data_IF_149819085216
#
_entry.id   IF_149819085216
#
_cell.length_a   1.000
_cell.length_b   1.000
_cell.length_c   1.000
_cell.angle_alpha   90.00
_cell.angle_beta   90.00
_cell.angle_gamma   90.00
#
_symmetry.space_group_name_H-M   'P 1'
#
loop_
_entity.id
_entity.type
_entity.pdbx_description
1 polymer ?
#
# COMPACT_ATOMS: atom_id res chain seq x y z
N UNK A 1 -13.24 27.94 -2.51
CA UNK A 1 -13.95 26.51 -2.66
C UNK A 1 -13.47 25.95 -1.65
N UNK A 2 -14.43 25.36 -0.60
CA UNK A 2 -14.24 24.33 0.60
C UNK A 2 -13.78 23.29 0.05
N UNK A 3 -12.87 22.28 1.24
CA UNK A 3 -13.01 21.38 1.36
C UNK A 3 -14.53 20.64 1.82
N UNK A 4 -14.81 19.45 1.38
CA UNK A 4 -15.93 19.07 1.85
C UNK A 4 -15.72 17.83 3.25
N UNK A 5 -16.22 18.33 3.79
CA UNK A 5 -16.25 17.84 6.18
C UNK A 5 -17.58 17.41 5.91
N UNK A 6 -17.92 15.93 6.58
CA UNK A 6 -18.69 15.73 7.19
C UNK A 6 -18.62 15.55 8.11
N UNK A 7 -19.58 15.58 9.49
CA UNK A 7 -18.99 15.55 10.86
C UNK A 7 -20.12 14.73 11.05
N UNK A 8 -20.67 13.45 10.53
CA UNK A 8 -21.53 12.24 10.74
C UNK A 8 -21.41 11.49 9.79
N UNK A 9 -21.34 9.99 10.11
CA UNK A 9 -21.49 8.71 8.86
C UNK A 9 -22.85 9.23 8.41
N UNK A 10 -23.93 9.66 9.14
CA UNK A 10 -25.20 9.82 8.76
C UNK A 10 -25.33 11.32 7.27
N UNK A 11 -24.92 11.80 7.80
CA UNK A 11 -24.70 12.98 6.93
C UNK A 11 -23.66 12.61 5.35
N UNK A 12 -22.54 12.08 5.67
CA UNK A 12 -21.53 11.46 4.89
C UNK A 12 -22.21 10.62 3.93
N UNK A 13 -23.06 9.87 4.56
CA UNK A 13 -23.73 8.66 3.37
C UNK A 13 -24.90 9.27 2.44
N UNK A 14 -25.53 10.39 2.91
CA UNK A 14 -26.41 11.44 2.04
C UNK A 14 -25.70 12.23 1.17
N UNK A 15 -24.67 12.39 1.55
CA UNK A 15 -23.42 13.04 0.17
C UNK A 15 -22.71 12.18 -0.23
N UNK A 16 -22.73 11.10 0.03
CA UNK A 16 -21.62 10.14 -0.76
C UNK A 16 -20.62 9.95 -2.34
N UNK A 17 -21.67 10.93 -2.85
CA UNK A 17 -21.43 11.53 -4.15
C UNK A 17 -20.35 12.75 -4.10
N UNK A 18 -20.75 13.71 -3.66
CA UNK A 18 -19.59 14.67 -2.81
C UNK A 18 -18.36 14.78 -2.29
N UNK A 19 -18.66 13.91 -1.49
CA UNK A 19 -17.70 13.16 -1.06
C UNK A 19 -16.38 12.48 -2.42
N UNK A 20 -16.75 11.18 -3.05
CA UNK A 20 -15.72 10.85 -4.14
C UNK A 20 -15.91 11.95 -5.36
N UNK A 21 -16.49 13.17 -5.46
CA UNK A 21 -16.15 13.76 -6.48
C UNK A 21 -14.88 14.50 -5.99
N UNK A 22 -15.22 14.71 -4.82
CA UNK A 22 -14.12 15.58 -4.39
C UNK A 22 -12.46 15.47 -3.92
N UNK A 23 -12.78 13.69 -3.87
CA UNK A 23 -11.71 12.92 -3.51
C UNK A 23 -11.17 12.79 -5.23
N UNK A 24 -11.59 12.58 -5.79
CA UNK A 24 -11.40 12.72 -7.85
C UNK A 24 -11.25 13.69 -7.97
N UNK A 25 -11.11 14.86 -7.55
CA UNK A 25 -10.72 15.86 -7.59
C UNK A 25 -9.30 16.54 -7.35
N UNK A 26 -8.95 15.47 -6.08
CA UNK A 26 -7.76 15.72 -5.23
C UNK A 26 -7.98 16.54 -4.31
N UNK A 27 -9.22 16.97 -3.77
CA UNK A 27 -9.81 18.15 -2.86
C UNK A 27 -9.68 16.98 -1.91
N UNK A 28 -9.59 17.91 -0.62
CA UNK A 28 -9.52 17.36 1.24
C UNK A 28 -11.16 17.27 0.95
N UNK A 29 -11.49 15.77 1.26
CA UNK A 29 -12.66 14.75 1.73
C UNK A 29 -12.41 14.26 2.70
N UNK A 30 -12.98 14.51 4.03
CA UNK A 30 -13.46 13.66 5.28
C UNK A 30 -14.46 13.30 5.97
N UNK A 31 -14.93 12.68 6.81
CA UNK A 31 -15.68 11.74 7.36
C UNK A 31 -15.37 11.87 8.87
N UNK A 32 -16.23 12.53 9.67
CA UNK A 32 -16.18 11.90 11.13
C UNK A 32 -16.82 10.48 11.41
N UNK A 33 -16.88 9.47 11.91
CA UNK A 33 -17.04 8.41 12.64
C UNK A 33 -17.02 8.19 14.08
N UNK A 34 -18.09 8.57 14.64
CA UNK A 34 -17.54 8.31 16.99
C UNK A 34 -16.41 9.61 17.13
N UNK A 35 -15.47 9.03 17.34
CA UNK A 35 -14.23 10.11 17.74
C UNK A 35 -13.26 10.00 16.99
N UNK A 36 -13.13 8.95 15.84
CA UNK A 36 -12.49 8.96 14.73
C UNK A 36 -12.59 10.35 13.22
N UNK A 37 -11.90 10.63 12.26
CA UNK A 37 -11.38 11.26 11.52
C UNK A 37 -11.26 9.89 9.91
N UNK A 38 -11.58 9.99 9.22
CA UNK A 38 -10.93 9.51 8.00
C UNK A 38 -11.22 10.68 6.84
N UNK A 39 -10.25 10.24 6.36
CA UNK A 39 -10.25 10.79 4.11
C UNK A 39 -10.57 9.90 3.44
N UNK A 40 -11.37 10.45 2.71
CA UNK A 40 -11.23 9.85 1.30
C UNK A 40 -10.45 10.38 0.30
N UNK A 41 -9.89 9.54 -0.37
CA UNK A 41 -8.64 10.06 -1.40
C UNK A 41 -8.91 9.12 -2.84
N UNK A 42 -8.68 9.33 -3.55
CA UNK A 42 -8.26 8.81 -5.01
C UNK A 42 -7.28 7.88 -4.83
N UNK A 43 -7.65 6.51 -5.56
CA UNK A 43 -7.28 5.01 -5.02
C UNK A 43 -5.27 5.60 -6.17
N UNK A 44 -5.75 5.83 -7.00
CA UNK A 44 -4.41 6.42 -7.74
C UNK A 44 -2.69 7.53 -7.13
N UNK A 45 -4.04 8.74 -6.57
CA UNK A 45 -3.44 9.46 -6.19
C UNK A 45 -2.61 8.67 -4.53
N UNK A 46 -3.69 8.20 -3.62
CA UNK A 46 -2.95 7.40 -2.73
C UNK A 46 -1.65 6.46 -2.46
N UNK A 47 -1.97 5.79 -3.90
CA UNK A 47 -1.02 4.55 -4.07
C UNK A 47 0.65 4.94 -4.77
N UNK A 48 0.31 6.54 -5.49
CA UNK A 48 1.26 6.82 -5.58
C UNK A 48 2.16 8.01 -4.81
N UNK A 49 1.53 8.52 -3.96
CA UNK A 49 2.24 9.31 -2.79
C UNK A 49 2.75 8.05 -1.96
N UNK A 50 2.47 7.05 -1.61
CA UNK A 50 2.53 5.59 -1.07
C UNK A 50 3.90 5.15 -1.62
N UNK A 51 4.10 4.80 -2.64
CA UNK A 51 5.16 4.35 -3.57
C UNK A 51 6.38 5.32 -2.94
N UNK A 52 6.09 7.07 -2.93
CA UNK A 52 7.63 7.69 -2.75
C UNK A 52 8.03 7.48 -0.96
N UNK A 53 6.98 7.42 -0.33
CA UNK A 53 7.56 7.49 1.53
C UNK A 53 7.82 6.07 1.66
N UNK A 54 7.38 4.94 1.23
CA UNK A 54 7.57 3.21 1.56
C UNK A 54 8.46 3.11 0.56
N UNK A 55 9.95 3.59 0.71
CA UNK A 55 10.92 3.15 -0.04
C UNK A 55 10.78 0.95 0.23
N UNK A 56 10.91 0.31 -1.13
CA UNK A 56 11.19 -0.60 -0.87
C UNK A 56 12.51 -1.10 -0.19
N UNK A 57 13.86 -0.71 -0.41
CA UNK A 57 15.00 -1.25 0.15
C UNK A 57 15.22 -2.69 0.36
N UNK A 58 14.84 -2.82 -0.60
CA UNK A 58 14.67 -4.66 -1.25
C UNK A 58 16.43 -4.67 -1.93
N UNK A 59 16.71 -5.85 -0.83
CA UNK A 59 18.43 -6.04 -1.33
C UNK A 59 18.05 -7.56 -2.53
N UNK A 60 18.81 -7.06 -3.61
CA UNK A 60 19.41 -8.42 -4.34
C UNK A 60 20.33 -8.70 -4.46
N UNK A 61 20.56 -10.50 -4.10
CA UNK A 61 21.77 -11.13 -3.55
C UNK A 61 21.66 -12.22 -4.75
N UNK A 62 22.74 -12.50 -5.73
CA UNK A 62 23.13 -13.91 -6.83
C UNK A 62 23.88 -14.78 -5.77
N UNK A 63 23.17 -15.80 -5.61
CA UNK A 63 23.61 -16.63 -4.82
C UNK A 63 23.88 -17.97 -5.42
N UNK A 64 24.61 -19.04 -5.66
CA UNK A 64 24.69 -20.32 -5.95
C UNK A 64 23.82 -20.51 -7.24
N UNK A 65 24.07 -19.46 -8.35
CA UNK A 65 23.54 -19.42 -9.86
C UNK A 65 21.79 -19.32 -9.62
N UNK A 66 21.46 -18.79 -8.35
CA UNK A 66 19.78 -17.77 -8.59
C UNK A 66 19.76 -16.97 -8.02
N UNK A 67 18.92 -16.07 -7.98
CA UNK A 67 18.83 -14.83 -7.20
C UNK A 67 17.62 -14.57 -5.81
N UNK A 68 18.34 -13.98 -5.00
CA UNK A 68 17.63 -14.01 -3.54
C UNK A 68 17.37 -12.05 -3.46
N UNK A 69 16.24 -12.15 -3.15
CA UNK A 69 15.30 -10.70 -2.72
C UNK A 69 14.77 -10.94 -1.85
N UNK A 70 15.12 -10.32 -0.35
CA UNK A 70 14.48 -9.61 0.92
C UNK A 70 14.61 -7.73 1.33
N UNK A 71 13.76 -7.78 2.01
CA UNK A 71 13.73 -6.45 2.41
C UNK A 71 13.67 -6.53 3.49
N UNK A 72 15.09 -5.47 4.42
CA UNK A 72 15.17 -5.52 5.60
C UNK A 72 14.38 -5.23 6.28
N UNK A 73 13.81 -5.51 7.54
CA UNK A 73 12.78 -5.19 8.62
C UNK A 73 11.51 -5.43 8.18
N UNK A 74 11.33 -6.76 7.10
CA UNK A 74 10.34 -7.32 6.47
C UNK A 74 10.31 -8.70 6.45
N UNK A 75 9.64 -9.38 7.16
CA UNK A 75 9.93 -11.19 6.98
C UNK A 75 8.96 -11.75 5.93
N UNK A 76 9.62 -11.05 4.44
CA UNK A 76 9.36 -11.02 3.34
C UNK A 76 10.72 -11.53 2.15
N UNK A 77 10.82 -12.66 1.73
CA UNK A 77 11.77 -13.17 1.24
C UNK A 77 11.58 -13.74 0.18
N UNK A 78 12.24 -14.00 -0.65
CA UNK A 78 11.49 -14.72 -2.42
C UNK A 78 13.14 -15.16 -3.11
N UNK A 79 12.93 -16.17 -3.67
CA UNK A 79 13.75 -16.60 -4.65
C UNK A 79 13.10 -17.11 -5.96
N UNK A 80 14.26 -17.29 -7.04
CA UNK A 80 14.31 -17.53 -8.22
C UNK A 80 15.56 -18.13 -9.03
N UNK A 81 15.09 -18.79 -10.21
CA UNK A 81 16.09 -19.06 -11.09
C UNK A 81 16.99 -18.03 -11.85
N UNK A 82 16.01 -17.21 -11.90
CA UNK A 82 16.40 -15.90 -12.88
C UNK A 82 16.03 -14.42 -11.51
N UNK A 83 16.44 -13.51 -12.04
CA UNK A 83 16.47 -12.31 -11.02
C UNK A 83 14.45 -11.72 -11.77
N UNK A 84 14.21 -12.23 -13.01
CA UNK A 84 12.64 -11.12 -13.20
C UNK A 84 11.48 -12.76 -12.58
N UNK A 85 12.00 -13.80 -12.57
CA UNK A 85 11.57 -15.17 -11.59
C UNK A 85 11.29 -14.78 -10.19
N UNK A 86 12.73 -14.40 -9.50
CA UNK A 86 12.90 -13.66 -7.86
C UNK A 86 11.72 -12.12 -7.90
N UNK A 87 11.91 -11.77 -8.72
CA UNK A 87 10.83 -10.30 -8.64
C UNK A 87 9.54 -10.60 -8.43
N UNK A 88 9.22 -11.42 -9.51
CA UNK A 88 7.68 -12.26 -9.20
C UNK A 88 7.49 -12.49 -8.29
N UNK A 89 8.13 -14.00 -7.87
CA UNK A 89 7.73 -14.96 -6.41
C UNK A 89 7.55 -13.42 -5.24
N UNK A 90 8.78 -12.35 -5.47
CA UNK A 90 8.44 -11.25 -3.99
C UNK A 90 7.45 -10.55 -4.60
N UNK A 91 6.68 -10.32 -5.76
CA UNK A 91 5.35 -10.31 -5.85
C UNK A 91 4.40 -10.53 -4.99
N UNK A 92 4.32 -11.90 -5.05
CA UNK A 92 3.50 -13.11 -4.27
C UNK A 92 3.59 -13.12 -3.28
N UNK A 93 4.95 -13.10 -2.59
CA UNK A 93 5.35 -13.03 -1.25
C UNK A 93 5.15 -11.70 -0.68
N UNK A 94 5.04 -10.60 -1.28
CA UNK A 94 4.36 -9.26 -0.57
C UNK A 94 2.62 -9.15 -0.65
N UNK A 95 2.16 -10.07 -1.65
CA UNK A 95 0.40 -10.16 -1.46
C UNK A 95 -0.10 -10.85 -0.62
N UNK A 96 0.50 -12.46 -0.32
CA UNK A 96 0.33 -12.85 1.26
C UNK A 96 0.56 -12.54 2.17
N UNK A 97 1.29 -11.11 2.49
CA UNK A 97 2.17 -10.79 3.77
C UNK A 97 0.69 -9.39 4.09
N UNK A 98 0.29 -9.18 3.05
CA UNK A 98 -0.56 -7.79 2.88
C UNK A 98 -1.70 -8.77 3.45
N UNK A 99 -2.42 -9.72 3.19
CA UNK A 99 -3.25 -10.62 3.36
C UNK A 99 -3.12 -11.60 4.78
N UNK A 100 -1.87 -11.55 5.32
CA UNK A 100 -1.45 -12.06 6.29
C UNK A 100 -1.86 -10.88 7.51
N UNK A 101 -1.48 -10.04 7.09
CA UNK A 101 -1.60 -8.69 8.00
C UNK A 101 -3.03 -8.33 8.27
N UNK A 102 -3.75 -8.25 7.85
CA UNK A 102 -5.33 -7.62 7.39
C UNK A 102 -6.06 -8.98 8.32
N UNK A 103 -5.63 -10.19 8.32
CA UNK A 103 -6.56 -11.50 9.26
C UNK A 103 -5.66 -11.41 10.89
N UNK A 104 -4.65 -11.05 10.54
CA UNK A 104 -3.66 -11.89 11.93
C UNK A 104 -2.71 -10.49 12.37
N UNK A 105 -1.47 -10.00 11.77
CA UNK A 105 -0.44 -9.37 11.76
C UNK A 105 -0.90 -7.74 12.09
N UNK A 106 -1.83 -7.12 12.04
CA UNK A 106 -2.31 -5.85 12.15
C UNK A 106 -2.22 -5.75 13.47
N UNK A 107 -2.07 -5.98 14.37
CA UNK A 107 -2.08 -5.98 16.21
C UNK A 107 -0.53 -6.52 16.54
N UNK A 108 0.18 -7.07 15.88
CA UNK A 108 1.72 -7.80 16.72
C UNK A 108 2.35 -6.36 16.34
N UNK A 109 3.29 -6.20 17.42
CA UNK A 109 3.85 -5.09 17.67
C UNK A 109 4.98 -4.90 16.49
N UNK A 110 5.59 -6.03 15.85
CA UNK A 110 6.75 -5.84 14.72
C UNK A 110 6.05 -5.66 13.88
N UNK A 111 4.80 -5.43 13.33
CA UNK A 111 3.80 -5.43 12.57
C UNK A 111 3.22 -4.49 12.14
N UNK A 112 2.66 -3.53 13.05
CA UNK A 112 1.69 -2.85 13.59
C UNK A 112 1.33 -1.54 12.54
N UNK A 113 2.53 -1.08 12.55
CA UNK A 113 3.19 -0.23 11.61
C UNK A 113 3.66 0.38 10.16
N UNK A 114 2.98 -1.15 9.51
CA UNK A 114 3.47 -1.47 8.59
C UNK A 114 1.85 -1.28 7.56
N UNK A 115 0.81 -0.37 8.41
CA UNK A 115 -0.55 -0.32 7.55
C UNK A 115 -0.32 0.06 5.94
N UNK A 116 0.80 1.58 5.87
CA UNK A 116 1.44 2.41 4.84
C UNK A 116 1.67 1.22 3.77
N UNK A 117 2.69 0.59 4.21
CA UNK A 117 2.96 -0.70 3.19
C UNK A 117 2.07 -1.86 2.54
N UNK A 118 1.00 -2.12 3.68
CA UNK A 118 -0.37 -2.92 3.30
C UNK A 118 -0.90 -2.00 2.16
N UNK A 119 -1.32 -1.12 2.69
CA UNK A 119 -1.75 -0.03 1.59
C UNK A 119 -1.47 -0.28 0.21
N UNK A 120 -0.19 -0.16 -0.01
CA UNK A 120 0.70 0.31 -1.29
C UNK A 120 0.41 -1.09 -1.93
N UNK A 121 0.83 -2.10 -1.09
CA UNK A 121 1.09 -3.31 -1.66
C UNK A 121 -0.76 -3.59 -2.25
N UNK A 122 -1.70 -3.34 -1.46
CA UNK A 122 -3.01 -4.11 -2.00
C UNK A 122 -3.71 -2.94 -3.42
N UNK A 123 -2.94 -1.50 -3.03
CA UNK A 123 -3.91 -0.58 -4.06
C UNK A 123 -3.10 -0.67 -5.92
N UNK A 124 -1.54 -1.41 -5.98
CA UNK A 124 -0.81 -1.69 -6.72
C UNK A 124 -1.33 -2.85 -7.32
N UNK A 125 -1.08 -2.81 -8.94
CA UNK A 125 -0.89 -4.09 -9.56
C UNK A 125 0.70 -4.86 -9.26
N UNK A 126 0.54 -5.73 -9.94
CA UNK A 126 2.07 -6.42 -10.23
C UNK A 126 2.92 -6.10 -10.83
N UNK A 127 2.88 -5.14 -12.00
CA UNK A 127 3.88 -4.57 -12.68
C UNK A 127 4.19 -2.93 -11.94
N UNK A 128 3.40 -2.43 -10.98
CA UNK A 128 3.76 -1.42 -10.74
C UNK A 128 4.23 -1.54 -9.30
N UNK A 129 4.24 -2.85 -8.48
CA UNK A 129 5.24 -3.23 -7.46
C UNK A 129 6.34 -3.95 -7.90
N UNK A 130 6.50 -4.76 -8.71
CA UNK A 130 7.54 -5.00 -9.35
C UNK A 130 8.71 -3.69 -10.01
N UNK A 131 7.99 -2.41 -10.46
CA UNK A 131 8.90 -1.13 -10.62
C UNK A 131 8.90 -0.61 -9.30
N UNK A 132 8.23 -0.52 -8.07
CA UNK A 132 8.90 -0.03 -7.02
C UNK A 132 9.65 -1.20 -6.34
N UNK A 133 9.75 -2.07 -6.35
CA UNK A 133 10.60 -3.42 -5.68
C UNK A 133 12.31 -2.83 -6.82
N UNK A 134 12.28 -2.68 -7.58
CA UNK A 134 13.45 -2.30 -8.77
C UNK A 134 13.66 -0.67 -8.78
N UNK A 135 12.79 0.32 -8.25
CA UNK A 135 13.22 1.69 -7.38
C UNK A 135 12.68 2.60 -9.04
N UNK A 136 11.93 2.20 -9.78
CA UNK A 136 11.72 2.59 -11.05
C UNK A 136 9.96 2.72 -11.39
N UNK A 137 9.24 2.62 -10.46
CA UNK A 137 7.69 3.18 -10.11
C UNK A 137 7.94 4.28 -9.04
N UNK A 138 8.47 5.13 -9.09
CA UNK A 138 8.67 6.61 -8.14
C UNK A 138 7.77 7.70 -8.70
#
# INVERSE_FOLDING_TARGET
MSAVHYESYTEARTHLKDLLDAAGEGRVATVRRDTGRAAVVDVERLRHYLSLVCSARAQVVAESGGWSIFIPGLPVAADGASFDEAISEMVDALREYAEDWQDRLRTAPNHQDNWGLVQLIALSDDQQLADWLVGTGR
#
